data_IF_643891227667
#
_entry.id   IF_643891227667
#
_cell.length_a   1.000
_cell.length_b   1.000
_cell.length_c   1.000
_cell.angle_alpha   90.00
_cell.angle_beta   90.00
_cell.angle_gamma   90.00
#
_symmetry.space_group_name_H-M   'P 1'
#
loop_
_entity.id
_entity.type
_entity.pdbx_description
1 polymer ?
#
# COMPACT_ATOMS: atom_id res chain seq x y z
N UNK A 1 50.41 47.79 0.34
CA UNK A 1 50.07 49.32 -0.32
C UNK A 1 48.54 49.34 0.20
N UNK A 2 48.06 50.10 0.28
CA UNK A 2 46.88 50.26 0.69
C UNK A 2 46.04 51.19 -1.02
N UNK A 3 44.92 51.17 -1.24
CA UNK A 3 43.95 51.55 -1.97
C UNK A 3 42.61 51.92 -1.41
N UNK A 4 42.18 52.49 -0.52
CA UNK A 4 40.81 52.99 -0.30
C UNK A 4 40.49 54.25 -1.61
N UNK A 5 39.27 53.81 -1.92
CA UNK A 5 38.17 54.51 -2.56
C UNK A 5 37.01 54.04 -2.37
N UNK A 6 36.26 54.96 -1.95
CA UNK A 6 34.71 55.47 -1.14
C UNK A 6 33.97 55.48 -2.37
N UNK A 7 32.83 55.24 -2.39
CA UNK A 7 31.41 55.43 -3.60
C UNK A 7 30.47 55.52 -2.53
N UNK A 8 29.84 57.07 -2.30
CA UNK A 8 28.95 57.48 -1.62
C UNK A 8 27.88 57.34 -2.03
N UNK A 9 26.53 56.37 -1.45
CA UNK A 9 25.43 56.41 -2.12
C UNK A 9 24.11 57.00 -1.63
N UNK A 10 23.74 57.92 -1.98
CA UNK A 10 22.40 58.76 -1.85
C UNK A 10 21.25 57.60 -1.75
N UNK A 11 20.65 57.77 -0.50
CA UNK A 11 18.99 57.19 -0.38
C UNK A 11 18.08 57.73 -0.75
N UNK A 12 17.24 57.24 -1.36
CA UNK A 12 15.83 57.77 -2.09
C UNK A 12 14.56 58.13 -1.58
N UNK A 13 13.96 58.93 -1.10
CA UNK A 13 12.97 59.44 -0.72
C UNK A 13 11.65 58.19 -0.65
N UNK A 14 12.27 57.23 -1.45
CA UNK A 14 11.07 55.85 -1.40
C UNK A 14 11.46 55.57 -0.15
N UNK A 15 12.67 54.45 0.04
CA UNK A 15 13.09 54.24 0.92
C UNK A 15 12.58 54.43 2.78
N UNK A 16 12.16 55.81 2.96
CA UNK A 16 11.91 56.18 3.87
C UNK A 16 9.82 55.95 4.00
N UNK A 17 9.63 56.00 3.25
CA UNK A 17 8.23 55.71 3.03
C UNK A 17 7.95 54.23 3.53
N UNK A 18 8.47 53.47 2.66
CA UNK A 18 8.42 51.87 2.95
C UNK A 18 8.51 51.34 4.30
N UNK A 19 9.67 52.08 4.76
CA UNK A 19 10.01 51.89 6.31
C UNK A 19 8.61 51.99 7.23
N UNK A 20 7.83 52.88 7.11
CA UNK A 20 6.97 53.48 8.37
C UNK A 20 5.54 52.52 7.89
N UNK A 21 5.11 51.81 6.81
CA UNK A 21 3.88 50.84 6.62
C UNK A 21 4.01 49.34 7.13
N UNK A 22 5.98 48.80 7.30
CA UNK A 22 5.53 47.92 7.82
C UNK A 22 5.86 47.80 9.32
N UNK A 23 6.37 49.32 9.93
CA UNK A 23 5.87 49.25 11.16
C UNK A 23 5.20 49.53 12.07
N UNK A 24 3.49 49.99 11.18
CA UNK A 24 2.48 49.94 11.27
C UNK A 24 1.65 48.84 10.81
N UNK A 25 2.04 47.80 10.39
CA UNK A 25 1.19 46.72 10.29
C UNK A 25 1.89 45.57 11.29
N UNK A 26 3.49 46.04 12.00
CA UNK A 26 3.72 44.93 12.87
C UNK A 26 3.23 45.21 14.18
N UNK A 27 2.86 46.60 14.37
CA UNK A 27 2.43 47.32 15.75
C UNK A 27 1.15 47.20 15.59
N UNK A 28 0.63 46.33 14.67
CA UNK A 28 -0.93 46.52 14.58
C UNK A 28 -1.43 44.80 14.70
N UNK A 29 -0.51 44.07 14.22
CA UNK A 29 -0.20 42.44 14.30
C UNK A 29 0.28 41.98 16.00
N UNK A 30 0.57 42.62 16.41
CA UNK A 30 1.42 42.31 17.90
C UNK A 30 0.18 42.75 18.63
N UNK A 31 -0.38 43.99 17.93
CA UNK A 31 -1.75 43.93 19.23
C UNK A 31 -3.01 43.23 19.03
N UNK A 32 -3.01 42.64 18.02
CA UNK A 32 -4.16 41.76 17.94
C UNK A 32 -3.73 40.22 18.60
N UNK A 33 -2.34 40.06 18.37
CA UNK A 33 -2.01 38.53 19.07
C UNK A 33 -2.31 38.93 20.92
N UNK A 34 -1.82 40.08 21.42
CA UNK A 34 -1.74 40.25 22.65
C UNK A 34 -3.04 40.20 23.20
N UNK A 35 -4.15 40.85 22.60
CA UNK A 35 -5.23 41.16 22.83
C UNK A 35 -6.36 39.72 22.72
N UNK A 36 -5.79 38.24 21.91
CA UNK A 36 -6.33 37.49 21.75
C UNK A 36 -5.82 36.23 22.90
N UNK A 37 -5.02 36.62 23.40
CA UNK A 37 -3.56 35.96 24.57
C UNK A 37 -4.55 36.56 25.56
N UNK A 38 -4.90 37.72 25.65
CA UNK A 38 -5.62 38.24 26.95
C UNK A 38 -7.06 37.59 26.94
N UNK A 39 -7.86 37.97 25.29
CA UNK A 39 -9.27 37.09 25.64
C UNK A 39 -8.29 35.38 26.40
N UNK A 40 -7.70 35.05 26.26
CA UNK A 40 -7.62 33.63 26.39
C UNK A 40 -7.24 33.33 27.63
N UNK A 41 -6.21 34.63 28.57
CA UNK A 41 -6.14 34.08 29.75
C UNK A 41 -7.78 34.82 30.60
N UNK A 42 -8.64 35.61 29.97
CA UNK A 42 -9.55 36.42 30.89
C UNK A 42 -10.78 35.17 30.62
N UNK A 43 -10.72 34.05 29.57
CA UNK A 43 -11.84 33.43 29.53
C UNK A 43 -11.31 31.89 30.31
N UNK A 44 -10.13 31.86 30.60
CA UNK A 44 -9.42 30.36 31.41
C UNK A 44 -9.18 31.01 33.12
N UNK A 45 -9.37 32.28 33.40
CA UNK A 45 -9.50 32.83 34.85
C UNK A 45 -11.00 32.86 35.20
N UNK A 46 -12.34 33.20 34.41
CA UNK A 46 -13.43 32.89 34.61
C UNK A 46 -13.11 31.37 35.03
N UNK A 47 -13.64 30.49 35.63
CA UNK A 47 -13.36 29.28 36.27
C UNK A 47 -14.87 28.85 36.10
N UNK A 48 -15.22 27.67 35.05
CA UNK A 48 -16.44 27.24 34.73
C UNK A 48 -16.00 26.02 33.28
N UNK A 49 -14.77 25.59 33.15
CA UNK A 49 -15.04 24.39 32.73
C UNK A 49 -15.12 23.31 33.68
N UNK A 50 -16.02 23.07 33.83
CA UNK A 50 -16.43 21.35 34.31
C UNK A 50 -16.06 20.50 33.30
N UNK A 51 -15.01 19.53 32.88
CA UNK A 51 -15.05 18.87 32.32
C UNK A 51 -16.04 17.32 32.58
N UNK A 52 -16.90 17.20 31.48
CA UNK A 52 -18.25 16.17 32.13
C UNK A 52 -16.72 14.93 32.31
N UNK A 53 -17.13 13.88 33.74
CA UNK A 53 -16.78 13.22 34.02
C UNK A 53 -16.69 12.20 32.20
N UNK A 54 -15.82 11.36 32.24
CA UNK A 54 -15.49 10.65 31.14
C UNK A 54 -16.39 8.98 31.32
N UNK A 55 -17.88 9.49 30.69
CA UNK A 55 -19.03 8.57 31.04
C UNK A 55 -17.98 7.72 29.97
N UNK A 56 -18.26 6.48 30.91
CA UNK A 56 -17.77 4.50 30.24
C UNK A 56 -19.28 4.52 29.96
N UNK A 57 -19.49 5.02 28.30
CA UNK A 57 -20.34 4.50 27.48
C UNK A 57 -19.60 2.90 27.11
N UNK A 58 -20.25 1.86 27.62
CA UNK A 58 -19.94 0.65 26.89
C UNK A 58 -20.01 0.47 25.65
N UNK A 59 -18.99 0.01 24.28
CA UNK A 59 -19.22 0.34 23.58
C UNK A 59 -20.15 -0.58 22.95
N UNK A 60 -21.63 -0.52 22.78
CA UNK A 60 -22.66 -1.19 22.10
C UNK A 60 -22.35 -0.91 20.52
N UNK A 61 -21.88 -1.82 19.77
CA UNK A 61 -21.77 -2.17 18.49
C UNK A 61 -22.53 -1.29 17.28
N UNK A 62 -23.79 -0.45 18.17
CA UNK A 62 -23.92 0.74 17.13
C UNK A 62 -23.52 1.92 16.96
N UNK A 63 -22.35 1.68 16.03
CA UNK A 63 -21.82 3.21 15.46
C UNK A 63 -23.32 4.14 14.82
N UNK A 64 -23.73 4.79 15.49
CA UNK A 64 -24.99 5.93 15.11
C UNK A 64 -24.07 6.93 14.60
N UNK A 65 -23.47 7.32 13.59
CA UNK A 65 -23.23 8.27 13.61
C UNK A 65 -24.74 9.48 13.17
N UNK A 66 -24.77 10.56 12.78
CA UNK A 66 -25.32 11.42 12.21
C UNK A 66 -26.73 10.89 11.16
N UNK A 67 -27.76 10.65 11.62
CA UNK A 67 -28.92 10.14 11.18
C UNK A 67 -29.47 10.91 9.88
N UNK A 68 -28.59 10.82 8.82
CA UNK A 68 -29.90 11.93 7.56
C UNK A 68 -29.57 11.00 6.49
N UNK A 69 -29.19 9.47 6.72
CA UNK A 69 -29.41 8.86 4.95
C UNK A 69 -30.19 7.65 5.32
N UNK A 70 -31.08 7.52 4.98
CA UNK A 70 -31.88 5.82 4.39
C UNK A 70 -31.96 4.91 5.10
N UNK A 71 -32.72 3.89 4.46
CA UNK A 71 -32.62 2.52 5.65
C UNK A 71 -31.79 2.31 5.55
N UNK A 72 -30.87 1.83 6.85
CA UNK A 72 -29.72 1.28 7.59
C UNK A 72 -29.93 -0.03 6.40
N UNK A 73 -28.94 -0.18 5.99
CA UNK A 73 -28.36 -1.50 5.57
C UNK A 73 -27.19 -1.74 6.83
N UNK A 74 -27.59 -2.94 7.20
CA UNK A 74 -26.80 -4.00 8.58
C UNK A 74 -25.03 -3.65 7.83
N UNK A 75 -24.10 -3.01 8.55
CA UNK A 75 -23.21 -2.50 8.05
C UNK A 75 -21.87 -3.32 7.55
N UNK A 76 -21.71 -4.54 8.03
CA UNK A 76 -21.10 -5.91 7.67
C UNK A 76 -21.72 -7.16 7.87
N UNK A 77 -22.55 -7.43 7.25
CA UNK A 77 -22.97 -9.08 7.47
C UNK A 77 -22.39 -9.70 6.29
N UNK A 78 -21.29 -10.66 6.36
CA UNK A 78 -21.31 -11.83 4.72
C UNK A 78 -20.74 -12.73 6.21
N UNK A 79 -20.89 -14.31 5.04
CA UNK A 79 -20.12 -15.57 5.73
C UNK A 79 -18.50 -15.23 6.15
N UNK A 80 -18.64 -16.20 7.33
CA UNK A 80 -17.31 -16.32 7.95
C UNK A 80 -16.24 -16.26 6.85
N UNK A 81 -14.93 -15.42 6.40
CA UNK A 81 -14.26 -15.58 5.69
C UNK A 81 -13.46 -17.23 6.09
N UNK A 82 -13.28 -17.37 4.71
CA UNK A 82 -12.46 -18.92 4.77
C UNK A 82 -11.35 -19.39 3.48
N UNK A 83 -10.74 -19.66 3.99
CA UNK A 83 -9.41 -19.81 2.59
C UNK A 83 -10.17 -21.05 1.74
N UNK A 84 -10.70 -20.98 0.56
CA UNK A 84 -10.82 -21.84 -0.23
C UNK A 84 -10.40 -22.21 -0.89
N UNK A 85 -9.65 -23.28 -1.36
CA UNK A 85 -8.39 -23.52 -2.87
C UNK A 85 -9.36 -24.19 -3.30
N UNK A 86 -8.77 -23.94 -4.81
CA UNK A 86 -9.07 -24.56 -6.01
C UNK A 86 -7.92 -25.02 -6.75
N UNK A 87 -7.79 -26.58 -6.95
CA UNK A 87 -6.64 -27.03 -7.71
C UNK A 87 -6.87 -26.50 -9.53
N UNK A 88 -5.67 -25.73 -9.76
CA UNK A 88 -5.13 -25.25 -10.81
C UNK A 88 -5.16 -26.47 -12.01
N UNK A 89 -4.60 -27.64 -11.69
CA UNK A 89 -4.52 -28.48 -12.30
C UNK A 89 -5.83 -28.99 -12.66
N UNK A 90 -6.64 -29.00 -11.18
CA UNK A 90 -8.37 -29.74 -11.77
C UNK A 90 -9.62 -29.02 -12.65
N UNK A 91 -9.17 -27.48 -12.74
CA UNK A 91 -9.50 -26.72 -13.21
C UNK A 91 -9.24 -26.34 -14.89
N UNK A 92 -8.14 -26.17 -14.72
CA UNK A 92 -7.49 -26.41 -16.32
C UNK A 92 -8.07 -27.65 -16.88
N UNK A 93 -7.78 -28.68 -16.55
CA UNK A 93 -8.56 -30.64 -17.07
C UNK A 93 -10.03 -30.27 -17.13
N UNK A 94 -10.53 -29.54 -15.80
CA UNK A 94 -12.01 -29.71 -16.05
C UNK A 94 -13.08 -28.61 -16.90
N UNK A 95 -12.13 -27.49 -16.92
CA UNK A 95 -13.15 -25.96 -17.56
C UNK A 95 -12.49 -25.44 -18.75
N UNK A 96 -10.53 -25.73 -18.95
CA UNK A 96 -10.40 -24.75 -19.59
C UNK A 96 -8.84 -25.81 -20.34
N UNK A 97 -9.28 -26.85 -20.95
CA UNK A 97 -8.13 -27.87 -21.31
C UNK A 97 -7.08 -26.90 -21.54
N UNK A 98 -7.19 -26.37 -23.15
CA UNK A 98 -6.30 -26.13 -24.07
C UNK A 98 -6.14 -24.12 -23.51
N UNK A 99 -6.71 -23.83 -22.38
CA UNK A 99 -6.56 -22.13 -22.21
C UNK A 99 -4.42 -22.16 -22.11
N UNK A 100 -4.31 -20.67 -22.36
CA UNK A 100 -3.05 -20.11 -22.07
C UNK A 100 -2.80 -19.25 -20.63
N UNK A 101 -2.62 -19.41 -19.69
CA UNK A 101 -2.18 -18.73 -18.51
C UNK A 101 -1.27 -17.96 -18.91
N UNK A 102 -1.91 -16.98 -19.37
CA UNK A 102 -1.01 -15.58 -19.45
C UNK A 102 -2.13 -14.53 -19.33
N UNK A 103 -1.31 -13.27 -18.93
CA UNK A 103 -2.04 -12.08 -18.67
C UNK A 103 -3.05 -11.60 -20.09
N UNK A 104 -2.30 -11.67 -21.38
CA UNK A 104 -2.77 -11.47 -22.39
C UNK A 104 -3.69 -13.09 -23.24
N UNK A 105 -3.56 -13.68 -21.96
CA UNK A 105 -4.30 -15.05 -22.58
C UNK A 105 -5.71 -15.15 -22.07
N UNK A 106 -5.91 -14.55 -20.70
CA UNK A 106 -7.15 -13.93 -19.84
C UNK A 106 -8.22 -14.07 -21.11
N UNK A 107 -8.22 -13.15 -21.38
CA UNK A 107 -9.46 -12.69 -22.49
C UNK A 107 -9.90 -13.80 -23.29
N UNK A 108 -9.09 -14.91 -24.28
CA UNK A 108 -9.27 -15.88 -24.74
C UNK A 108 -9.96 -16.95 -24.05
N UNK A 109 -9.65 -16.71 -22.74
CA UNK A 109 -10.60 -17.98 -22.07
C UNK A 109 -11.86 -18.43 -21.68
N UNK A 110 -12.23 -16.79 -21.78
CA UNK A 110 -13.75 -16.47 -20.71
C UNK A 110 -14.84 -17.14 -22.16
N UNK A 111 -14.61 -17.19 -23.35
CA UNK A 111 -15.42 -17.93 -24.42
C UNK A 111 -15.57 -19.19 -23.83
N UNK A 112 -14.60 -19.63 -24.08
CA UNK A 112 -14.31 -21.48 -23.70
C UNK A 112 -15.24 -22.13 -22.33
N UNK A 113 -14.46 -21.37 -21.06
CA UNK A 113 -15.09 -21.41 -19.95
C UNK A 113 -16.63 -21.18 -19.70
N UNK A 114 -16.88 -20.05 -20.38
CA UNK A 114 -18.66 -20.08 -20.10
C UNK A 114 -19.49 -20.82 -21.09
N UNK A 115 -18.89 -21.90 -21.95
CA UNK A 115 -19.51 -22.89 -22.46
C UNK A 115 -19.04 -24.34 -21.74
N UNK A 116 -18.03 -24.30 -20.49
CA UNK A 116 -17.46 -25.29 -19.83
C UNK A 116 -18.76 -26.21 -18.92
N UNK A 117 -18.83 -27.28 -19.03
CA UNK A 117 -19.77 -27.97 -18.64
C UNK A 117 -19.31 -28.54 -17.14
N UNK A 118 -17.96 -28.76 -16.92
CA UNK A 118 -17.31 -29.42 -15.98
C UNK A 118 -17.68 -28.54 -14.42
N UNK A 119 -17.91 -29.75 -13.03
CA UNK A 119 -18.28 -29.71 -12.37
C UNK A 119 -18.12 -28.09 -11.48
N UNK A 120 -18.76 -27.43 -11.24
CA UNK A 120 -18.32 -25.77 -10.61
C UNK A 120 -17.52 -25.21 -11.28
N UNK A 121 -17.50 -25.35 -12.94
CA UNK A 121 -16.96 -24.51 -13.69
C UNK A 121 -17.26 -23.01 -13.84
N UNK A 122 -19.27 -23.55 -14.37
CA UNK A 122 -19.98 -22.43 -14.33
C UNK A 122 -20.00 -21.67 -13.05
N UNK A 123 -19.77 -22.19 -11.89
CA UNK A 123 -19.95 -21.09 -10.97
C UNK A 123 -18.84 -20.12 -10.37
N UNK A 124 -17.71 -20.72 -10.97
CA UNK A 124 -16.16 -19.89 -11.28
C UNK A 124 -16.11 -19.07 -12.12
N UNK A 125 -16.67 -19.34 -12.79
CA UNK A 125 -17.10 -18.09 -14.07
C UNK A 125 -18.39 -17.33 -13.91
N UNK A 126 -18.82 -17.90 -13.33
CA UNK A 126 -20.29 -16.15 -13.02
C UNK A 126 -19.24 -15.67 -11.90
N UNK A 127 -19.25 -16.12 -11.04
CA UNK A 127 -17.89 -15.56 -9.59
C UNK A 127 -16.76 -14.43 -10.75
N UNK A 128 -15.87 -15.26 -11.38
CA UNK A 128 -15.13 -14.60 -12.12
C UNK A 128 -15.82 -13.08 -12.74
N UNK A 129 -16.75 -12.99 -13.76
CA UNK A 129 -17.32 -12.11 -14.66
C UNK A 129 -18.38 -11.09 -13.73
N UNK A 130 -18.61 -11.64 -12.68
CA UNK A 130 -19.25 -10.94 -11.40
C UNK A 130 -18.31 -9.85 -10.97
N UNK A 131 -16.75 -10.37 -10.78
CA UNK A 131 -15.61 -9.38 -9.79
C UNK A 131 -15.13 -8.91 -11.40
N UNK A 132 -14.90 -9.47 -12.18
CA UNK A 132 -13.96 -8.85 -13.56
C UNK A 132 -14.64 -8.23 -14.95
N UNK A 133 -14.51 -7.28 -15.57
CA UNK A 133 -14.56 -6.76 -16.48
C UNK A 133 -13.21 -7.12 -17.36
N UNK A 134 -13.15 -7.43 -18.05
CA UNK A 134 -11.91 -7.65 -18.67
C UNK A 134 -12.27 -7.06 -20.47
N UNK A 135 -11.41 -6.81 -21.06
CA UNK A 135 -11.37 -6.38 -22.45
C UNK A 135 -9.86 -6.05 -23.37
N UNK A 136 -10.31 -6.95 -24.37
CA UNK A 136 -8.54 -6.56 -24.99
C UNK A 136 -9.22 -6.09 -26.09
N UNK A 137 -7.85 -4.74 -26.47
CA UNK A 137 -7.89 -3.43 -27.17
C UNK A 137 -6.98 -3.99 -28.36
N UNK A 138 -7.04 -3.74 -29.16
CA UNK A 138 -5.88 -3.69 -30.01
C UNK A 138 -5.59 -2.17 -30.42
N UNK A 139 -3.95 -1.59 -29.87
CA UNK A 139 -3.37 -0.92 -30.70
C UNK A 139 -2.87 -0.90 -31.74
N UNK A 140 -2.51 0.06 -32.59
CA UNK A 140 -1.43 0.35 -33.93
C UNK A 140 -1.25 1.50 -34.42
N UNK A 141 0.33 1.54 -34.53
CA UNK A 141 0.77 2.85 -34.89
C UNK A 141 1.40 2.84 -36.16
N UNK A 142 1.61 4.48 -37.16
CA UNK A 142 2.15 4.36 -38.15
C UNK A 142 3.06 4.95 -38.03
N UNK A 143 4.57 4.24 -38.44
CA UNK A 143 5.97 4.94 -37.64
C UNK A 143 6.15 5.52 -39.35
N UNK A 144 6.85 7.13 -39.25
CA UNK A 144 7.44 7.41 -40.48
C UNK A 144 8.36 6.60 -40.74
N UNK A 145 9.19 6.81 -42.14
CA UNK A 145 10.67 5.65 -42.58
C UNK A 145 11.47 6.12 -41.90
N UNK A 146 11.69 7.86 -41.52
CA UNK A 146 12.65 8.31 -40.66
C UNK A 146 13.31 8.15 -39.67
N UNK A 147 12.20 6.53 -39.11
CA UNK A 147 11.70 6.50 -37.42
C UNK A 147 12.23 4.98 -37.22
N UNK A 148 12.06 4.67 -38.15
CA UNK A 148 11.88 2.96 -38.23
C UNK A 148 13.21 2.65 -37.38
N UNK A 149 14.46 2.72 -37.82
CA UNK A 149 15.97 2.48 -37.53
C UNK A 149 15.99 2.94 -36.04
N UNK A 150 15.41 3.59 -35.01
CA UNK A 150 15.32 4.65 -33.56
C UNK A 150 14.61 3.57 -33.21
N UNK A 151 13.27 3.22 -33.36
CA UNK A 151 12.18 2.44 -32.73
C UNK A 151 13.15 0.99 -32.83
N UNK A 152 13.51 0.62 -33.82
CA UNK A 152 13.81 -1.21 -34.28
C UNK A 152 15.42 -0.82 -33.00
N UNK A 153 16.36 0.00 -33.31
CA UNK A 153 17.16 0.24 -31.82
C UNK A 153 16.33 -0.07 -30.23
N UNK A 154 15.50 0.51 -29.91
CA UNK A 154 14.58 0.70 -28.74
C UNK A 154 14.31 -0.49 -29.04
N UNK A 155 13.68 -1.20 -29.60
CA UNK A 155 13.50 -2.90 -28.99
C UNK A 155 14.67 -3.58 -29.24
N UNK A 156 16.00 -3.40 -29.08
CA UNK A 156 16.49 -4.37 -29.09
C UNK A 156 17.13 -5.03 -30.90
N UNK A 157 16.89 -4.31 -31.54
CA UNK A 157 16.45 -4.62 -33.54
C UNK A 157 15.72 -6.48 -33.28
N UNK A 158 15.14 -6.39 -32.72
CA UNK A 158 14.14 -7.67 -32.74
C UNK A 158 13.08 -7.19 -33.25
N UNK A 159 13.16 -8.17 -34.78
CA UNK A 159 11.84 -7.93 -35.26
C UNK A 159 10.58 -8.43 -35.42
N UNK A 160 10.30 -9.30 -34.52
CA UNK A 160 9.44 -9.73 -33.67
C UNK A 160 8.64 -8.79 -33.14
N UNK A 161 9.38 -8.21 -32.00
CA UNK A 161 8.95 -6.58 -31.13
C UNK A 161 8.20 -5.34 -32.18
N UNK A 162 9.36 -5.77 -33.01
CA UNK A 162 8.98 -4.76 -34.19
C UNK A 162 7.60 -4.37 -34.77
N UNK A 163 7.40 -5.85 -35.34
CA UNK A 163 5.70 -6.29 -35.90
C UNK A 163 4.37 -6.31 -34.87
N UNK A 164 4.99 -6.09 -33.72
CA UNK A 164 3.75 -6.48 -32.46
C UNK A 164 3.69 -4.73 -32.48
N UNK A 165 4.63 -3.47 -32.60
CA UNK A 165 3.89 -2.24 -32.74
C UNK A 165 3.20 -1.79 -33.40
N UNK A 166 2.30 -2.78 -34.56
CA UNK A 166 0.95 -2.47 -35.40
C UNK A 166 0.09 -3.47 -34.67
N UNK A 167 0.49 -4.00 -33.94
CA UNK A 167 -0.79 -5.04 -33.04
C UNK A 167 -0.23 -5.29 -31.54
N UNK A 168 -1.04 -4.18 -30.91
CA UNK A 168 -0.46 -4.09 -29.51
C UNK A 168 -2.05 -4.67 -28.70
N UNK A 169 -1.72 -5.88 -28.37
CA UNK A 169 -2.75 -6.31 -27.19
C UNK A 169 -2.56 -5.60 -25.92
N UNK A 170 -4.07 -5.03 -25.72
CA UNK A 170 -3.93 -4.01 -24.76
C UNK A 170 -5.17 -4.39 -23.87
N UNK A 171 -4.67 -4.82 -22.54
CA UNK A 171 -5.78 -5.66 -21.76
C UNK A 171 -6.23 -4.63 -20.31
N UNK A 172 -7.15 -4.67 -20.73
CA UNK A 172 -8.39 -3.59 -19.73
C UNK A 172 -8.52 -4.48 -18.36
N UNK A 173 -8.55 -4.78 -17.20
CA UNK A 173 -8.60 -5.45 -16.08
C UNK A 173 -9.43 -4.20 -14.90
N UNK A 174 -10.81 -4.90 -14.94
CA UNK A 174 -11.66 -3.89 -14.21
C UNK A 174 -11.65 -4.75 -12.75
N UNK A 175 -11.95 -4.38 -11.30
CA UNK A 175 -12.81 -4.69 -10.49
C UNK A 175 -13.91 -4.42 -9.86
N UNK A 176 -14.60 -5.07 -10.17
CA UNK A 176 -16.21 -4.03 -10.47
C UNK A 176 -16.59 -3.82 -9.09
N UNK A 177 -16.10 -4.52 -7.74
CA UNK A 177 -16.45 -4.35 -6.39
C UNK A 177 -14.95 -3.44 -5.82
N UNK A 178 -13.94 -3.49 -6.19
CA UNK A 178 -12.91 -2.48 -5.62
C UNK A 178 -12.95 -0.94 -6.48
N UNK A 179 -13.46 -1.30 -7.86
CA UNK A 179 -13.58 -0.27 -8.78
C UNK A 179 -12.12 0.25 -9.26
N UNK A 180 -11.30 -0.56 -9.16
CA UNK A 180 -10.05 -0.99 -9.25
C UNK A 180 -9.70 -1.57 -11.00
N UNK A 181 -8.91 -0.19 -11.66
CA UNK A 181 -8.91 -0.43 -12.82
C UNK A 181 -7.05 -0.90 -13.77
N UNK A 182 -6.79 -1.64 -14.09
CA UNK A 182 -5.18 -1.80 -14.87
C UNK A 182 -5.21 -1.93 -15.73
N UNK A 183 -4.44 -1.23 -16.49
CA UNK A 183 -3.99 -1.49 -18.10
C UNK A 183 -2.43 -2.07 -18.29
N UNK A 184 -2.34 -3.39 -18.93
CA UNK A 184 -1.48 -3.80 -19.17
C UNK A 184 -1.73 -4.15 -20.70
N UNK A 185 -0.34 -3.47 -21.23
CA UNK A 185 0.43 -4.06 -22.63
C UNK A 185 1.90 -4.70 -22.26
N UNK A 186 2.02 -5.41 -22.73
CA UNK A 186 3.41 -6.21 -22.70
C UNK A 186 4.41 -5.83 -23.50
N UNK A 187 4.08 -4.98 -24.65
CA UNK A 187 5.07 -4.41 -24.95
C UNK A 187 5.77 -3.19 -24.35
N UNK A 188 4.80 -2.25 -23.51
CA UNK A 188 5.07 -1.18 -22.97
C UNK A 188 6.27 -1.09 -21.78
N UNK A 189 6.84 -2.39 -21.64
CA UNK A 189 7.99 -3.04 -20.69
C UNK A 189 9.26 -2.87 -21.67
N UNK A 190 9.50 -2.49 -23.35
CA UNK A 190 10.62 -2.56 -23.97
C UNK A 190 10.66 -1.03 -23.89
N UNK A 191 10.07 0.17 -23.46
CA UNK A 191 10.40 1.20 -23.38
C UNK A 191 11.81 1.92 -22.88
N UNK A 192 12.37 2.64 -24.27
CA UNK A 192 13.56 3.08 -23.39
C UNK A 192 14.32 4.03 -22.31
N UNK A 193 15.01 3.06 -21.45
CA UNK A 193 14.96 3.20 -20.10
C UNK A 193 16.52 4.49 -20.04
N UNK A 194 16.41 5.30 -19.07
CA UNK A 194 17.49 6.14 -19.07
C UNK A 194 18.69 5.14 -18.38
N UNK A 195 19.70 5.19 -18.80
CA UNK A 195 20.80 4.26 -18.32
C UNK A 195 20.73 5.06 -16.71
N UNK A 196 21.07 4.67 -15.60
CA UNK A 196 21.39 5.06 -14.18
C UNK A 196 22.29 5.50 -14.47
N UNK A 197 22.84 6.39 -13.41
CA UNK A 197 24.32 6.95 -13.24
C UNK A 197 25.33 6.37 -12.25
N UNK A 198 25.12 5.52 -11.39
CA UNK A 198 25.90 4.55 -10.38
C UNK A 198 24.65 3.56 -10.36
N UNK A 199 25.59 1.99 -9.97
CA UNK A 199 24.61 0.74 -9.75
C UNK A 199 24.14 0.88 -8.41
N UNK A 200 22.93 -0.07 -8.34
CA UNK A 200 22.17 -0.27 -7.20
C UNK A 200 23.06 -0.65 -5.79
N UNK A 201 23.99 -1.49 -5.95
CA UNK A 201 24.18 -1.58 -4.85
C UNK A 201 25.49 -0.54 -4.00
N UNK A 202 25.80 0.17 -5.07
CA UNK A 202 26.89 0.79 -4.66
C UNK A 202 26.26 2.31 -4.18
N UNK A 203 24.69 2.77 -4.67
CA UNK A 203 24.05 3.57 -4.14
C UNK A 203 23.30 3.09 -2.96
N UNK A 204 23.00 1.79 -2.55
CA UNK A 204 22.55 1.49 -1.47
C UNK A 204 22.97 1.36 -0.01
N UNK A 205 24.67 0.73 -0.38
CA UNK A 205 25.43 1.20 0.53
C UNK A 205 25.70 2.38 0.91
N UNK A 206 25.44 3.20 -0.06
CA UNK A 206 26.29 4.85 0.20
C UNK A 206 25.15 5.34 1.47
N UNK A 207 24.11 4.94 0.65
CA UNK A 207 22.64 5.86 1.45
C UNK A 207 22.61 5.39 2.76
N UNK A 208 23.07 3.82 3.13
CA UNK A 208 22.89 2.96 4.28
C UNK A 208 24.17 3.93 5.05
N UNK A 209 24.82 4.14 5.06
CA UNK A 209 26.17 4.41 5.78
C UNK A 209 25.80 6.12 6.36
N UNK A 210 25.34 6.82 5.16
CA UNK A 210 25.04 8.63 5.69
C UNK A 210 23.86 8.33 6.23
N UNK A 211 22.96 7.43 6.75
CA UNK A 211 22.06 7.54 7.00
C UNK A 211 21.86 6.92 8.18
N UNK A 212 22.57 5.99 8.54
CA UNK A 212 22.85 5.68 9.99
C UNK A 212 23.75 6.51 10.74
N UNK A 213 24.59 7.48 10.84
CA UNK A 213 25.89 8.62 11.09
C UNK A 213 24.48 9.24 12.26
N UNK A 214 23.44 10.29 11.96
CA UNK A 214 22.25 10.88 12.70
C UNK A 214 21.05 10.24 12.71
N UNK A 215 21.01 8.90 12.73
CA UNK A 215 19.42 8.50 12.70
C UNK A 215 19.09 7.77 14.24
N UNK A 216 17.71 9.06 14.15
CA UNK A 216 17.58 8.83 15.73
C UNK A 216 16.37 7.64 16.10
N UNK A 217 16.40 6.90 15.66
CA UNK A 217 15.88 4.98 15.50
C UNK A 217 17.03 4.58 16.09
N UNK A 218 18.23 4.66 15.58
CA UNK A 218 19.45 3.61 16.52
C UNK A 218 19.97 4.97 17.79
N UNK A 219 19.28 5.47 18.37
CA UNK A 219 18.86 5.98 19.41
C UNK A 219 18.17 6.36 20.51
N UNK A 220 16.89 5.36 19.91
CA UNK A 220 15.08 5.58 20.24
C UNK A 220 15.14 6.43 21.30
N UNK A 221 15.50 5.29 22.62
CA UNK A 221 15.32 6.08 24.17
C UNK A 221 15.67 7.35 24.09
N UNK A 222 16.41 8.45 23.67
CA UNK A 222 16.11 9.83 23.51
C UNK A 222 16.25 10.64 22.31
N UNK A 223 15.73 9.86 21.45
CA UNK A 223 15.03 10.61 20.07
C UNK A 223 13.96 10.45 19.33
N UNK A 224 12.99 8.91 19.96
CA UNK A 224 11.36 8.83 19.86
C UNK A 224 10.11 9.21 20.95
N UNK A 225 9.38 9.80 20.34
CA UNK A 225 8.41 10.09 21.21
C UNK A 225 7.48 8.76 21.71
N UNK A 226 7.14 8.41 22.48
CA UNK A 226 5.98 7.25 23.27
C UNK A 226 4.62 7.92 23.12
N UNK A 227 3.76 7.04 23.38
CA UNK A 227 1.96 7.69 23.48
C UNK A 227 2.06 7.40 25.20
N UNK A 228 0.64 7.91 25.11
CA UNK A 228 0.60 8.52 26.66
C UNK A 228 0.58 6.98 27.68
N UNK A 229 0.49 5.59 27.16
CA UNK A 229 0.42 4.29 27.41
C UNK A 229 1.98 4.04 27.56
N UNK A 230 2.92 4.64 27.50
CA UNK A 230 4.11 4.72 27.31
C UNK A 230 4.67 3.63 25.78
N UNK A 231 6.13 3.26 26.09
CA UNK A 231 6.66 2.00 24.84
C UNK A 231 6.31 0.81 24.72
N UNK A 232 6.18 0.45 23.81
CA UNK A 232 6.52 -1.11 23.58
C UNK A 232 7.52 -1.45 22.91
N UNK A 233 8.36 -2.48 23.42
CA UNK A 233 9.54 -2.74 23.20
C UNK A 233 10.00 -4.40 23.77
N UNK A 234 10.50 -5.07 22.76
CA UNK A 234 11.22 -6.29 22.47
C UNK A 234 12.35 -6.23 22.59
N UNK A 235 13.39 -7.83 22.27
CA UNK A 235 14.92 -7.60 22.24
C UNK A 235 15.41 -7.01 20.93
N UNK A 236 14.46 -7.19 20.10
CA UNK A 236 15.05 -6.91 18.73
C UNK A 236 14.22 -5.54 18.06
N UNK A 237 13.03 -5.23 18.68
CA UNK A 237 11.90 -3.77 18.14
C UNK A 237 11.55 -3.15 18.83
N UNK A 238 11.06 -2.16 18.83
CA UNK A 238 10.45 -1.01 19.70
C UNK A 238 9.24 -0.55 19.17
N UNK A 239 8.45 0.41 19.63
CA UNK A 239 7.34 1.25 18.95
C UNK A 239 8.18 2.67 19.22
N UNK A 240 7.13 3.76 18.59
CA UNK A 240 7.46 5.44 18.46
C UNK A 240 6.17 5.78 18.57
N UNK A 241 5.48 6.84 19.00
CA UNK A 241 4.95 7.42 19.11
C UNK A 241 4.91 8.38 17.54
N UNK A 242 4.14 8.21 16.54
CA UNK A 242 4.86 9.22 15.19
C UNK A 242 4.37 10.57 15.65
N UNK A 243 5.77 11.96 15.38
CA UNK A 243 5.27 12.94 16.17
C UNK A 243 4.54 14.16 15.40
N UNK A 244 4.33 13.70 14.05
CA UNK A 244 4.11 14.02 13.07
C UNK A 244 2.33 13.24 12.60
N UNK A 245 1.50 12.98 13.84
CA UNK A 245 0.24 12.11 13.22
C UNK A 245 -0.49 12.19 12.10
N UNK A 246 -0.77 10.86 11.66
CA UNK A 246 -2.17 10.93 10.83
C UNK A 246 -3.40 10.51 11.35
N UNK A 247 -3.51 9.84 12.32
CA UNK A 247 -4.59 9.59 13.44
C UNK A 247 -4.13 9.45 14.65
N UNK A 248 -4.64 9.63 15.57
CA UNK A 248 -4.48 9.95 16.98
C UNK A 248 -3.47 8.67 17.81
N UNK A 249 -3.97 7.19 17.49
CA UNK A 249 -2.87 6.42 17.18
C UNK A 249 -2.40 6.12 16.16
N UNK A 250 -1.34 6.79 16.35
CA UNK A 250 -0.57 6.22 15.01
C UNK A 250 1.05 5.82 15.61
N UNK A 251 1.71 4.62 15.33
CA UNK A 251 3.22 4.69 15.64
C UNK A 251 3.90 3.92 14.86
N UNK A 252 5.32 4.21 14.56
CA UNK A 252 6.50 3.85 14.21
C UNK A 252 6.48 2.35 14.79
N UNK A 253 7.15 0.76 14.40
CA UNK A 253 7.34 -0.09 14.86
C UNK A 253 8.90 -0.16 13.84
N UNK A 254 9.54 -0.64 14.58
CA UNK A 254 11.00 -0.77 14.53
C UNK A 254 11.83 -1.64 14.49
N UNK A 255 12.86 -2.29 13.96
CA UNK A 255 13.72 -3.38 14.27
C UNK A 255 14.86 -1.86 14.95
N UNK A 256 15.90 -2.76 15.91
CA UNK A 256 16.76 -2.06 16.33
C UNK A 256 18.01 -1.65 15.52
N UNK A 257 18.11 -2.64 14.33
CA UNK A 257 19.65 -2.77 14.10
C UNK A 257 18.85 -1.17 12.90
N UNK A 258 19.77 -0.82 11.99
CA UNK A 258 19.69 -0.12 10.70
C UNK A 258 19.37 -0.51 9.52
N UNK A 259 20.58 -1.61 9.29
CA UNK A 259 20.36 -2.09 7.87
C UNK A 259 18.81 -2.11 6.88
N UNK A 260 18.58 -1.21 6.11
CA UNK A 260 17.66 -1.61 5.43
C UNK A 260 16.80 -2.29 4.80
N UNK A 261 17.93 -3.63 4.14
CA UNK A 261 17.18 -4.31 3.50
C UNK A 261 17.97 -5.72 4.36
N UNK A 262 19.18 -5.77 5.13
CA UNK A 262 19.70 -6.88 5.57
C UNK A 262 19.18 -7.09 7.17
N UNK A 263 18.10 -7.44 7.13
CA UNK A 263 17.34 -8.07 8.10
C UNK A 263 17.17 -9.03 8.30
N UNK A 264 17.57 -10.56 9.40
CA UNK A 264 16.91 -11.81 9.81
C UNK A 264 15.16 -12.22 9.86
N UNK A 265 14.97 -12.66 9.77
CA UNK A 265 13.92 -14.08 9.40
C UNK A 265 13.35 -13.34 11.32
N UNK A 266 13.92 -13.48 12.15
CA UNK A 266 14.08 -13.09 13.91
C UNK A 266 13.71 -11.97 14.00
N UNK A 267 14.16 -10.60 13.78
CA UNK A 267 14.30 -9.46 13.08
C UNK A 267 12.89 -9.09 12.86
N UNK A 268 12.16 -9.40 11.59
CA UNK A 268 10.97 -8.99 10.94
C UNK A 268 10.05 -9.64 12.38
N UNK A 269 9.73 -11.25 12.00
CA UNK A 269 9.19 -11.74 12.96
C UNK A 269 8.86 -10.71 14.42
N UNK A 270 9.51 -10.49 15.09
CA UNK A 270 9.46 -9.79 16.10
C UNK A 270 9.12 -8.44 16.21
N UNK A 271 9.86 -7.35 15.40
CA UNK A 271 8.66 -6.17 14.68
C UNK A 271 7.46 -6.73 14.64
N UNK A 272 7.06 -7.28 13.84
CA UNK A 272 5.24 -7.82 13.41
C UNK A 272 4.84 -8.01 14.27
N UNK A 273 5.48 -9.07 15.27
CA UNK A 273 4.64 -9.59 16.62
C UNK A 273 4.60 -8.32 17.51
N UNK A 274 5.41 -7.46 18.26
CA UNK A 274 5.32 -6.04 18.44
C UNK A 274 4.07 -5.55 18.00
N UNK A 275 3.93 -5.00 16.66
CA UNK A 275 3.21 -4.79 15.71
C UNK A 275 1.70 -4.75 16.55
N UNK A 276 1.26 -6.30 16.79
CA UNK A 276 -0.04 -6.45 17.32
C UNK A 276 0.32 -6.20 18.82
N UNK A 277 1.35 -6.32 19.67
CA UNK A 277 1.36 -6.13 20.95
C UNK A 277 0.96 -4.91 21.01
N UNK A 278 1.47 -4.01 20.24
CA UNK A 278 0.97 -2.29 20.28
C UNK A 278 -0.37 -2.18 19.75
N UNK A 279 -0.66 -3.09 19.02
CA UNK A 279 -2.65 -2.68 18.34
C UNK A 279 -3.39 -2.79 19.83
N UNK A 280 -2.64 -3.89 20.80
CA UNK A 280 -3.96 -4.43 21.85
C UNK A 280 -3.56 -3.23 23.02
N UNK A 281 -2.52 -2.40 23.08
CA UNK A 281 -2.12 -1.66 24.13
C UNK A 281 -2.79 -0.31 23.76
N UNK A 282 -3.03 -0.36 22.20
CA UNK A 282 -3.59 0.88 21.78
C UNK A 282 -5.13 0.77 22.09
N UNK A 283 -5.83 -0.37 21.51
CA UNK A 283 -6.91 -0.85 21.95
C UNK A 283 -7.64 -0.89 23.66
N UNK A 284 -6.96 -1.25 24.32
CA UNK A 284 -6.85 -1.31 25.86
C UNK A 284 -7.05 0.15 26.28
N UNK A 285 -6.08 1.15 25.35
CA UNK A 285 -6.16 2.51 26.35
C UNK A 285 -7.74 3.44 25.68
N UNK A 286 -7.62 3.01 24.52
CA UNK A 286 -9.00 3.55 23.86
C UNK A 286 -10.06 2.92 22.87
N UNK A 287 -10.65 2.25 24.08
CA UNK A 287 -11.57 0.90 23.05
C UNK A 287 -12.19 1.42 21.99
N UNK A 288 -12.63 2.46 21.82
CA UNK A 288 -13.41 3.35 20.70
C UNK A 288 -12.32 2.65 19.06
N UNK A 289 -11.49 2.90 19.23
CA UNK A 289 -10.18 2.61 18.18
C UNK A 289 -10.05 1.37 18.26
N UNK A 290 -10.83 0.49 17.14
CA UNK A 290 -10.73 -0.42 16.59
C UNK A 290 -10.80 -0.95 15.52
N UNK A 291 -10.61 -0.24 14.21
CA UNK A 291 -10.03 -0.72 12.70
C UNK A 291 -8.70 -0.23 13.13
N UNK A 292 -8.15 -1.24 12.33
CA UNK A 292 -5.99 -1.46 12.52
C UNK A 292 -5.54 -0.87 10.98
N UNK A 293 -4.86 -0.45 10.56
CA UNK A 293 -4.13 -0.30 9.34
C UNK A 293 -2.57 -0.30 9.44
N UNK A 294 -1.97 -0.82 8.27
CA UNK A 294 -0.50 -1.24 8.73
C UNK A 294 -0.22 -0.74 7.04
N UNK A 295 1.36 0.31 6.91
CA UNK A 295 2.32 0.89 6.02
C UNK A 295 3.07 0.41 6.17
N UNK A 296 4.01 0.53 5.24
CA UNK A 296 5.64 0.35 4.93
C UNK A 296 6.08 0.56 3.61
N UNK A 297 6.84 1.66 3.78
CA UNK A 297 7.69 2.05 2.59
C UNK A 297 8.87 2.08 3.15
N UNK A 298 9.80 0.62 2.31
CA UNK A 298 11.48 0.96 2.18
C UNK A 298 11.98 1.24 1.30
N UNK A 299 13.11 2.26 1.48
CA UNK A 299 14.10 3.29 0.97
C UNK A 299 12.93 4.02 0.53
N UNK A 300 14.25 5.49 -0.35
CA UNK A 300 13.46 6.52 -0.69
C UNK A 300 12.29 6.69 -1.87
N UNK A 301 12.96 5.91 -2.74
CA UNK A 301 12.28 4.96 -4.09
C UNK A 301 10.87 5.00 -3.28
N UNK A 302 10.18 4.70 -2.15
CA UNK A 302 9.11 3.75 -1.97
C UNK A 302 8.30 5.13 -1.15
N UNK A 303 9.03 6.43 -1.10
CA UNK A 303 8.47 7.56 0.01
C UNK A 303 8.81 7.12 1.51
N UNK A 304 9.96 6.49 1.42
CA UNK A 304 10.31 6.28 3.07
C UNK A 304 10.91 7.42 3.40
N UNK A 305 10.63 8.60 4.58
CA UNK A 305 11.30 9.37 4.91
C UNK A 305 12.68 9.11 5.79
N UNK A 306 12.69 7.73 6.05
CA UNK A 306 13.70 7.35 7.58
C UNK A 306 14.24 5.95 6.83
N UNK A 307 15.54 5.93 6.63
CA UNK A 307 15.72 4.34 6.01
C UNK A 307 15.99 3.32 6.61
N UNK A 308 16.56 3.55 7.74
CA UNK A 308 15.60 2.72 9.10
C UNK A 308 14.74 1.55 8.91
N UNK A 309 14.70 0.36 8.87
CA UNK A 309 13.23 -0.03 8.55
C UNK A 309 12.32 0.10 9.49
N UNK A 310 11.52 0.13 8.76
CA UNK A 310 10.10 0.39 10.03
C UNK A 310 8.84 0.27 9.62
N UNK A 311 7.47 -0.08 9.79
CA UNK A 311 6.26 -0.25 9.76
C UNK A 311 5.71 1.18 10.12
N UNK A 312 4.57 1.09 9.94
CA UNK A 312 3.74 2.29 10.50
C UNK A 312 2.35 1.55 10.58
N UNK A 313 1.94 2.08 11.81
CA UNK A 313 0.34 1.22 12.29
C UNK A 313 -0.67 2.31 12.38
N UNK A 314 -1.67 2.06 12.27
CA UNK A 314 -2.46 2.88 12.89
C UNK A 314 -4.18 2.10 13.68
N UNK A 315 -4.80 3.15 14.43
CA UNK A 315 -5.86 2.41 14.50
C UNK A 315 -7.03 3.60 15.16
N UNK A 316 -8.04 3.46 13.88
CA UNK A 316 -8.86 4.38 14.00
C UNK A 316 -10.33 4.04 14.93
N UNK A 317 -11.01 4.90 14.93
CA UNK A 317 -12.63 4.55 15.92
C UNK A 317 -13.40 4.30 15.31
N UNK A 318 -13.82 5.02 13.81
CA UNK A 318 -15.28 4.83 13.47
C UNK A 318 -15.36 3.89 12.11
N UNK A 319 -14.17 3.81 10.99
CA UNK A 319 -13.96 3.21 10.37
C UNK A 319 -12.83 2.56 9.81
N UNK A 320 -12.39 1.77 8.76
CA UNK A 320 -10.98 1.72 8.17
C UNK A 320 -10.98 3.21 7.54
N UNK A 321 -9.67 3.29 6.34
CA UNK A 321 -9.08 4.77 5.80
C UNK A 321 -8.76 3.89 4.43
N UNK A 322 -9.21 4.99 3.86
CA UNK A 322 -9.22 4.80 2.22
C UNK A 322 -9.05 3.63 1.23
N UNK A 323 -8.22 2.74 0.83
CA UNK A 323 -8.29 1.71 0.42
C UNK A 323 -8.54 0.83 1.24
N UNK A 324 -8.48 0.61 2.21
CA UNK A 324 -8.81 -0.58 3.29
C UNK A 324 -10.25 -0.46 2.93
N UNK A 325 -10.84 0.84 3.30
CA UNK A 325 -12.29 1.06 3.64
C UNK A 325 -12.93 0.28 2.12
N UNK A 326 -12.26 0.93 0.96
CA UNK A 326 -12.71 0.18 0.11
C UNK A 326 -13.19 -1.33 -0.47
N UNK A 327 -11.83 -2.15 0.10
CA UNK A 327 -11.83 -3.16 0.59
C UNK A 327 -12.95 -4.27 1.01
N UNK A 328 -13.06 -3.82 2.11
CA UNK A 328 -14.42 -3.55 3.01
C UNK A 328 -16.15 -3.70 2.65
N UNK A 329 -15.78 -2.50 1.69
CA UNK A 329 -17.02 -2.48 1.04
C UNK A 329 -17.07 -3.28 -0.05
N UNK A 330 -16.18 -3.40 -0.96
CA UNK A 330 -16.43 -4.54 -1.91
C UNK A 330 -16.52 -6.07 -1.23
N UNK A 331 -16.69 -6.25 -0.21
CA UNK A 331 -17.06 -7.24 0.38
C UNK A 331 -18.44 -7.09 0.96
N UNK A 332 -19.08 -6.14 1.09
CA UNK A 332 -20.04 -5.61 1.79
C UNK A 332 -21.26 -5.91 0.59
N UNK A 333 -20.74 -4.88 -0.71
CA UNK A 333 -21.64 -5.32 -2.05
C UNK A 333 -21.75 -6.38 -2.93
N UNK A 334 -20.61 -7.41 -2.28
CA UNK A 334 -20.44 -8.39 -3.27
C UNK A 334 -21.33 -9.24 -2.85
N UNK A 335 -21.69 -9.36 -1.16
CA UNK A 335 -22.45 -10.27 -0.48
C UNK A 335 -24.25 -9.66 -0.63
N UNK A 336 -24.26 -8.40 -1.06
CA UNK A 336 -25.51 -8.17 -1.31
C UNK A 336 -26.41 -8.68 -2.71
N UNK A 337 -24.83 -8.53 -3.42
CA UNK A 337 -25.37 -9.21 -4.39
C UNK A 337 -25.35 -10.45 -5.05
N UNK A 338 -24.20 -11.37 -4.23
CA UNK A 338 -23.69 -12.81 -4.54
C UNK A 338 -24.45 -13.68 -3.47
N UNK A 339 -24.40 -13.05 -1.83
CA UNK A 339 -24.81 -14.23 -0.76
C UNK A 339 -23.74 -15.08 -0.41
N UNK A 340 -22.61 -14.03 -0.95
CA UNK A 340 -21.37 -15.11 -0.52
C UNK A 340 -19.93 -14.13 -0.03
N UNK A 341 -18.98 -14.95 0.47
CA UNK A 341 -17.75 -14.28 1.27
C UNK A 341 -16.66 -13.54 0.05
N UNK A 342 -17.21 -12.36 -0.34
CA UNK A 342 -15.71 -12.17 -1.19
C UNK A 342 -14.36 -12.90 -1.71
N UNK A 343 -13.89 -12.27 -0.24
CA UNK A 343 -12.48 -12.84 -0.16
C UNK A 343 -12.06 -13.97 -0.23
N UNK A 344 -13.52 -15.20 0.27
CA UNK A 344 -13.32 -16.61 -0.08
C UNK A 344 -13.14 -16.64 -1.42
N UNK A 345 -14.04 -16.06 -2.34
CA UNK A 345 -14.15 -16.47 -3.59
C UNK A 345 -13.29 -15.67 -4.15
N UNK A 346 -12.68 -14.87 -4.09
CA UNK A 346 -11.57 -13.74 -4.80
C UNK A 346 -10.19 -15.39 -4.40
N UNK A 347 -10.19 -15.87 -3.40
CA UNK A 347 -9.00 -17.26 -3.12
C UNK A 347 -9.03 -17.93 -4.22
N UNK A 348 -10.52 -18.77 -4.20
CA UNK A 348 -11.12 -19.71 -4.97
C UNK A 348 -10.94 -19.50 -6.52
N UNK A 349 -11.28 -18.22 -6.91
CA UNK A 349 -11.14 -17.78 -8.67
C UNK A 349 -9.32 -17.67 -8.82
N UNK A 350 -8.55 -17.39 -7.77
CA UNK A 350 -6.89 -16.64 -7.82
C UNK A 350 -6.29 -18.18 -8.42
N UNK A 351 -7.00 -19.38 -7.06
CA UNK A 351 -6.26 -20.85 -6.97
C UNK A 351 -6.70 -21.58 -8.33
N UNK A 352 -7.68 -21.13 -8.93
CA UNK A 352 -8.37 -22.15 -9.86
C UNK A 352 -7.33 -21.60 -11.16
N UNK A 353 -7.31 -19.99 -11.11
CA UNK A 353 -6.41 -19.48 -12.21
C UNK A 353 -4.77 -19.29 -12.06
N UNK A 354 -4.21 -20.69 -11.22
CA UNK A 354 -2.92 -20.55 -10.54
C UNK A 354 -1.86 -19.15 -10.02
N UNK A 355 -3.11 -18.75 -9.80
CA UNK A 355 -2.40 -16.89 -9.19
C UNK A 355 -2.05 -17.13 -7.98
N UNK A 356 -2.47 -18.38 -7.34
CA UNK A 356 -2.47 -18.08 -5.73
C UNK A 356 -1.59 -19.17 -5.35
N UNK A 357 -1.07 -19.28 -4.05
CA UNK A 357 0.05 -19.61 -3.07
C UNK A 357 -0.54 -19.75 -1.84
N UNK A 358 -0.73 -20.96 -1.50
CA UNK A 358 -1.25 -21.19 -0.18
C UNK A 358 0.06 -21.37 0.57
N UNK A 359 -0.17 -20.76 1.88
CA UNK A 359 1.17 -21.24 3.07
C UNK A 359 0.20 -20.91 4.59
N UNK A 360 0.08 -22.30 5.09
CA UNK A 360 -0.95 -22.47 5.99
C UNK A 360 -2.08 -21.75 6.24
N UNK A 361 -2.37 -21.27 7.38
CA UNK A 361 -3.88 -20.26 6.87
C UNK A 361 -3.90 -19.02 5.97
N UNK A 362 -2.59 -18.08 5.55
CA UNK A 362 -2.27 -17.36 4.74
C UNK A 362 -2.32 -18.09 3.33
N UNK A 363 -2.79 -16.41 2.58
CA UNK A 363 -2.58 -17.15 1.10
C UNK A 363 -2.16 -15.85 0.48
N UNK A 364 -0.92 -16.14 -0.47
CA UNK A 364 -0.30 -15.01 -1.84
C UNK A 364 -1.43 -14.92 -3.25
N UNK A 365 -1.48 -13.85 -3.23
CA UNK A 365 -2.34 -13.78 -4.60
C UNK A 365 -1.61 -13.01 -5.63
N UNK A 366 -1.24 -13.19 -6.67
CA UNK A 366 -0.85 -12.23 -7.88
C UNK A 366 -1.87 -11.39 -8.17
N UNK A 367 -1.84 -10.15 -8.19
CA UNK A 367 -3.08 -9.40 -8.73
C UNK A 367 -3.49 -9.51 -10.10
N UNK A 368 -4.85 -9.31 -10.24
CA UNK A 368 -5.04 -9.03 -12.14
C UNK A 368 -5.29 -7.82 -11.94
N UNK A 369 -5.72 -7.09 -10.99
CA UNK A 369 -5.94 -5.32 -10.77
C UNK A 369 -4.83 -5.00 -10.04
N UNK A 370 -3.31 -5.20 -10.25
CA UNK A 370 -2.01 -4.30 -9.69
C UNK A 370 -1.83 -3.17 -9.60
N UNK A 371 -1.66 -2.06 -8.35
CA UNK A 371 -1.79 -0.79 -8.45
C UNK A 371 -0.13 -0.50 -9.02
N UNK A 372 0.71 -1.60 -8.88
CA UNK A 372 2.25 -1.81 -9.14
C UNK A 372 2.51 -2.96 -9.81
N UNK A 373 3.57 -2.69 -10.55
CA UNK A 373 4.39 -3.69 -10.87
C UNK A 373 4.84 -5.07 -9.58
N UNK A 374 4.67 -6.34 -9.95
CA UNK A 374 5.04 -7.11 -8.57
C UNK A 374 3.84 -6.91 -7.70
N UNK A 375 2.65 -6.55 -7.74
CA UNK A 375 1.50 -6.94 -6.18
C UNK A 375 1.14 -8.02 -6.11
N UNK A 376 1.82 -8.18 -5.05
CA UNK A 376 0.87 -9.46 -4.10
C UNK A 376 -0.03 -8.81 -3.20
N UNK A 377 -1.26 -9.46 -3.37
CA UNK A 377 -1.84 -9.43 -1.62
C UNK A 377 -1.87 -10.41 -1.34
N UNK A 378 -1.68 -10.53 -0.02
CA UNK A 378 -1.82 -11.55 1.18
C UNK A 378 -2.72 -11.43 2.19
N UNK A 379 -3.67 -12.41 2.30
CA UNK A 379 -4.67 -12.88 2.89
C UNK A 379 -4.65 -13.94 3.83
N UNK A 380 -5.46 -13.37 5.27
CA UNK A 380 -5.56 -14.49 6.03
C UNK A 380 -6.72 -14.28 7.30
N UNK A 381 -7.03 -15.11 7.83
CA UNK A 381 -8.44 -14.75 8.82
C UNK A 381 -7.71 -13.25 10.05
N UNK A 382 -6.50 -13.69 10.37
CA UNK A 382 -6.09 -12.65 11.16
C UNK A 382 -4.71 -12.63 10.98
N UNK A 383 -3.90 -11.29 11.45
CA UNK A 383 -3.03 -10.68 11.63
C UNK A 383 -1.91 -11.49 12.06
N UNK A 384 -1.27 -13.55 12.42
CA UNK A 384 -0.89 -14.15 13.02
C UNK A 384 0.68 -14.23 12.10
N UNK A 385 1.28 -15.28 12.69
CA UNK A 385 2.68 -15.71 12.71
C UNK A 385 2.37 -16.16 11.01
N UNK A 386 1.65 -16.68 10.58
CA UNK A 386 1.44 -17.61 8.84
C UNK A 386 0.95 -16.32 8.02
N UNK A 387 0.59 -15.10 8.57
CA UNK A 387 0.20 -14.18 7.62
C UNK A 387 1.48 -13.57 7.66
N UNK A 388 2.25 -12.95 8.73
CA UNK A 388 4.00 -12.49 8.94
C UNK A 388 4.45 -13.52 8.36
N UNK A 389 5.03 -14.60 8.66
CA UNK A 389 5.91 -15.46 7.79
C UNK A 389 5.58 -15.34 6.17
N UNK A 390 4.60 -15.23 5.17
CA UNK A 390 4.11 -15.35 4.26
C UNK A 390 4.56 -13.73 3.48
N UNK A 391 4.14 -12.75 4.61
CA UNK A 391 4.79 -11.54 4.22
C UNK A 391 6.22 -11.36 4.27
N UNK A 392 7.37 -12.11 4.97
CA UNK A 392 8.73 -12.17 4.95
C UNK A 392 9.37 -12.73 3.61
N UNK A 393 8.36 -14.32 3.41
CA UNK A 393 8.97 -14.63 1.62
C UNK A 393 8.52 -13.88 0.79
N UNK A 394 7.44 -13.36 0.41
CA UNK A 394 7.26 -12.29 -0.08
C UNK A 394 8.30 -11.46 -0.48
N UNK A 395 8.54 -10.19 0.08
CA UNK A 395 9.62 -9.25 0.56
C UNK A 395 10.75 -9.84 0.30
N UNK A 396 11.07 -10.93 1.25
CA UNK A 396 12.65 -11.63 0.64
C UNK A 396 12.85 -11.86 -0.99
N UNK A 397 11.97 -12.75 -0.94
CA UNK A 397 11.90 -13.08 -2.64
C UNK A 397 12.23 -12.00 -3.96
N UNK A 398 11.59 -10.87 -3.69
CA UNK A 398 11.77 -9.91 -3.98
C UNK A 398 13.08 -8.83 -3.98
N UNK A 399 13.65 -9.25 -2.79
CA UNK A 399 14.64 -8.28 -2.53
C UNK A 399 16.15 -9.29 -2.92
N UNK A 400 16.19 -10.66 -2.62
CA UNK A 400 17.27 -11.55 -2.46
C UNK A 400 17.10 -12.06 -4.25
N UNK A 401 15.78 -12.24 -4.80
CA UNK A 401 16.01 -13.21 -5.38
C UNK A 401 16.03 -12.23 -6.64
N UNK A 402 15.35 -11.03 -6.97
CA UNK A 402 14.69 -10.64 -7.65
C UNK A 402 15.48 -9.21 -8.07
N UNK A 403 16.46 -8.48 -6.96
CA UNK A 403 16.91 -7.74 -6.99
C UNK A 403 15.81 -6.12 -6.41
N UNK A 404 14.52 -6.51 -6.33
CA UNK A 404 13.77 -5.46 -6.21
C UNK A 404 13.91 -4.68 -4.65
N UNK A 405 14.63 -3.88 -4.44
CA UNK A 405 14.53 -3.80 -3.16
C UNK A 405 13.56 -2.56 -2.48
N UNK A 406 13.29 -1.82 -3.12
CA UNK A 406 12.04 -0.80 -2.70
C UNK A 406 10.56 -1.16 -3.21
N UNK A 407 10.22 -1.31 -1.94
CA UNK A 407 8.83 -1.77 -1.87
C UNK A 407 8.07 -0.94 -1.42
N UNK A 408 6.51 -1.01 -1.39
CA UNK A 408 5.55 -0.16 -0.55
C UNK A 408 4.79 -1.22 0.13
N UNK A 409 4.07 -1.41 1.17
CA UNK A 409 3.31 -2.69 1.52
C UNK A 409 2.29 -1.41 1.99
N UNK A 410 0.60 -1.81 2.00
CA UNK A 410 -0.30 -1.57 3.32
C UNK A 410 -1.27 -2.35 3.16
N UNK A 411 -2.09 -2.21 4.41
CA UNK A 411 -3.23 -3.63 4.60
C UNK A 411 -4.20 -2.73 5.73
N UNK A 412 -5.16 -3.94 6.48
CA UNK A 412 -5.50 -3.87 7.45
C UNK A 412 -6.33 -5.05 8.20
N UNK A 413 -5.97 -4.65 9.64
CA UNK A 413 -6.19 -6.16 10.23
C UNK A 413 -8.03 -6.07 10.58
N UNK A 414 -8.66 -6.86 10.73
CA UNK A 414 -10.02 -7.47 11.54
C UNK A 414 -9.91 -6.76 12.38
N UNK A 415 -11.73 -6.33 12.52
CA UNK A 415 -11.65 -4.93 13.61
C UNK A 415 -10.99 -6.16 14.95
N UNK A 416 -10.76 -5.14 15.80
CA UNK A 416 -9.99 -5.99 17.48
C UNK A 416 -11.29 -6.35 18.42
N UNK A 417 -12.60 -5.54 18.26
CA UNK A 417 -13.32 -6.13 19.03
C UNK A 417 -14.03 -6.97 18.09
N UNK A 418 -13.44 -8.45 18.79
CA UNK A 418 -14.41 -9.82 18.57
C UNK A 418 -15.92 -9.89 18.45
N UNK A 419 -16.30 -9.26 19.77
CA UNK A 419 -18.16 -9.07 19.57
C UNK A 419 -18.92 -8.21 18.77
N UNK A 420 -17.94 -7.38 18.24
CA UNK A 420 -17.85 -6.45 17.04
C UNK A 420 -18.14 -7.49 15.89
N UNK A 421 -19.52 -7.33 15.27
CA UNK A 421 -19.94 -8.34 13.72
C UNK A 421 -18.97 -7.27 12.81
N UNK A 422 -19.43 -6.03 13.39
CA UNK A 422 -18.94 -4.79 12.14
C UNK A 422 -17.44 -4.45 11.23
N UNK A 423 -17.87 -4.85 10.11
CA UNK A 423 -16.60 -3.98 10.15
C UNK A 423 -14.90 -5.14 9.56
N UNK A 424 -15.38 -6.33 10.18
CA UNK A 424 -15.13 -7.69 9.90
C UNK A 424 -14.41 -8.18 8.85
N UNK A 425 -13.43 -7.35 7.80
CA UNK A 425 -12.48 -8.06 7.26
C UNK A 425 -11.39 -9.02 7.01
N UNK A 426 -10.76 -9.73 6.68
CA UNK A 426 -9.62 -10.70 6.86
C UNK A 426 -8.69 -9.82 7.05
N UNK A 427 -7.78 -10.04 7.71
CA UNK A 427 -6.37 -9.46 7.88
C UNK A 427 -5.92 -9.68 6.13
N UNK A 428 -5.10 -8.57 5.99
CA UNK A 428 -4.85 -8.58 4.39
C UNK A 428 -3.68 -7.75 4.54
N UNK A 429 -2.48 -7.73 3.62
CA UNK A 429 -1.32 -6.55 3.01
C UNK A 429 -1.29 -6.86 1.59
N UNK A 430 -1.24 -5.66 0.75
CA UNK A 430 -0.91 -5.78 -0.41
C UNK A 430 0.59 -5.12 -0.69
N UNK A 431 1.68 -5.72 -1.45
CA UNK A 431 2.89 -5.51 -1.27
C UNK A 431 2.82 -5.30 -3.21
N UNK A 432 4.13 -3.65 -3.45
CA UNK A 432 4.10 -3.58 -4.66
C UNK A 432 5.46 -3.15 -4.61
N UNK A 433 6.30 -3.38 -5.50
CA UNK A 433 8.01 -2.91 -5.52
C UNK A 433 7.68 -1.58 -6.30
N UNK A 434 8.31 -1.24 -6.15
CA UNK A 434 8.60 0.80 -6.61
C UNK A 434 9.43 1.20 -7.77
N UNK A 435 10.31 0.06 -8.68
CA UNK A 435 11.22 -0.01 -9.22
C UNK A 435 12.54 -0.50 -8.85
N UNK A 436 13.60 0.32 -10.29
CA UNK A 436 15.13 0.78 -9.88
C UNK A 436 14.97 2.29 -8.98
N UNK A 437 15.89 1.82 -8.08
CA UNK A 437 16.21 2.83 -6.67
C UNK A 437 16.79 4.06 -7.25
N UNK A 438 17.69 4.10 -8.22
CA UNK A 438 18.56 5.06 -8.86
C UNK A 438 17.53 6.02 -9.79
N UNK A 439 16.76 5.26 -10.21
CA UNK A 439 15.95 5.89 -11.20
C UNK A 439 15.08 7.02 -10.85
N UNK A 440 15.64 8.81 -11.69
CA UNK A 440 15.02 10.03 -11.30
C UNK A 440 13.29 9.79 -11.73
N UNK A 441 12.94 8.87 -12.70
CA UNK A 441 11.82 9.21 -12.56
C UNK A 441 11.12 8.56 -11.79
N UNK A 442 9.97 9.31 -11.29
CA UNK A 442 8.62 9.04 -10.39
C UNK A 442 8.13 7.79 -11.18
N UNK A 443 7.85 6.62 -10.54
CA UNK A 443 6.80 5.60 -11.01
C UNK A 443 5.57 5.98 -10.34
N UNK A 444 4.81 6.93 -9.83
CA UNK A 444 3.72 7.45 -9.52
C UNK A 444 3.49 8.86 -10.61
N UNK A 445 2.45 8.86 -11.50
CA UNK A 445 2.24 9.54 -12.61
C UNK A 445 0.44 10.16 -12.31
N UNK A 446 -0.03 11.28 -13.11
CA UNK A 446 -1.22 11.32 -13.11
C UNK A 446 -1.84 9.90 -13.73
N UNK A 447 -1.74 8.98 -14.68
CA UNK A 447 -2.15 8.27 -14.58
C UNK A 447 -2.85 7.73 -13.47
N UNK A 448 -1.66 7.17 -12.76
CA UNK A 448 -2.18 6.44 -11.38
C UNK A 448 -2.79 7.36 -10.51
N UNK A 449 -2.63 8.43 -10.83
CA UNK A 449 -3.49 9.16 -9.52
C UNK A 449 -5.03 9.30 -9.82
N UNK A 450 -5.08 9.56 -11.32
CA UNK A 450 -6.60 10.02 -11.58
C UNK A 450 -7.02 9.44 -12.44
N UNK A 451 -7.00 7.81 -12.83
CA UNK A 451 -7.24 7.23 -14.58
C UNK A 451 -7.17 5.73 -13.73
N UNK A 452 -5.82 5.17 -13.88
CA UNK A 452 -6.11 3.45 -14.00
C UNK A 452 -4.67 3.45 -13.78
N UNK A 453 -4.68 2.40 -13.16
CA UNK A 453 -2.61 1.95 -13.30
C UNK A 453 -2.77 1.33 -14.40
N UNK A 454 -1.16 1.74 -14.65
CA UNK A 454 -0.54 0.28 -16.07
C UNK A 454 0.64 -0.60 -15.10
N UNK A 455 0.28 -1.46 -15.57
CA UNK A 455 1.66 -2.60 -14.89
C UNK A 455 1.88 -3.30 -16.25
N UNK A 456 3.41 -3.73 -16.80
CA UNK A 456 3.80 -4.49 -17.31
C UNK A 456 4.34 -5.80 -17.32
N UNK A 457 4.03 -6.02 -16.11
CA UNK A 457 4.76 -7.48 -15.84
C UNK A 457 3.02 -8.51 -15.65
N UNK A 458 3.88 -9.93 -16.04
CA UNK A 458 2.23 -10.74 -16.07
C UNK A 458 2.07 -11.12 -14.78
N UNK A 459 1.19 -11.17 -13.88
CA UNK A 459 0.87 -11.36 -13.02
C UNK A 459 1.29 -13.26 -12.60
N UNK A 460 1.08 -14.50 -13.55
CA UNK A 460 1.52 -15.54 -13.75
C UNK A 460 3.37 -15.84 -13.51
N UNK A 461 3.85 -14.51 -13.69
CA UNK A 461 5.65 -14.36 -13.54
C UNK A 461 5.63 -13.97 -11.77
N UNK A 462 5.05 -12.64 -11.29
CA UNK A 462 4.69 -12.56 -10.18
C UNK A 462 4.53 -13.92 -9.20
N UNK A 463 3.62 -14.53 -9.52
CA UNK A 463 3.00 -15.53 -8.50
C UNK A 463 4.33 -16.69 -8.34
N UNK A 464 4.86 -17.13 -9.64
CA UNK A 464 6.44 -18.10 -9.50
C UNK A 464 7.40 -17.72 -8.38
N UNK A 465 7.95 -16.15 -8.80
CA UNK A 465 8.53 -15.99 -8.11
C UNK A 465 8.38 -16.42 -5.96
N UNK A 466 6.35 -15.95 -6.06
CA UNK A 466 6.08 -16.38 -4.82
C UNK A 466 6.64 -18.11 -4.19
N UNK A 467 5.91 -18.90 -5.11
CA UNK A 467 6.87 -20.03 -5.04
C UNK A 467 7.70 -20.85 -5.09
N UNK A 468 8.92 -20.05 -5.44
CA UNK A 468 10.03 -20.43 -5.73
C UNK A 468 10.84 -19.64 -4.31
N UNK A 469 10.40 -18.26 -3.82
CA UNK A 469 10.63 -17.87 -2.59
C UNK A 469 9.99 -19.12 -1.33
N UNK A 470 8.87 -19.29 -1.59
CA UNK A 470 8.44 -20.33 -0.30
C UNK A 470 8.90 -21.31 -0.16
N UNK A 471 9.15 -22.04 -1.62
CA UNK A 471 9.93 -23.07 -1.86
C UNK A 471 11.38 -23.36 -1.19
N UNK A 472 12.21 -22.16 -1.26
CA UNK A 472 13.65 -21.59 -0.78
C UNK A 472 13.59 -21.74 1.25
N UNK A 473 12.39 -20.90 1.53
CA UNK A 473 12.59 -20.06 2.76
C UNK A 473 11.47 -20.88 3.82
N UNK A 474 10.60 -21.61 3.35
CA UNK A 474 9.75 -21.90 4.50
C UNK A 474 10.09 -23.50 5.09
N UNK A 475 10.21 -23.85 6.48
CA UNK A 475 10.87 -24.54 7.08
C UNK A 475 9.88 -26.17 6.31
N UNK A 476 11.14 -26.91 6.02
CA UNK A 476 10.51 -28.52 5.87
C UNK A 476 9.66 -29.32 7.08
#
# INVERSE_FOLDING_TARGET
MKFLHVCKVRRSMADILIGNRTRRQCLLMSGAMFLVIFMYILLNTQGNLTFPPLMTRFASCNVSGPSHLGPHRDYDEWPVFAVQVISHETFKSSCIPAGKFSISGIPDLLPDWSKADGPGCRDLYDKFTAIYLIEKRIGSVKIPETFVMKVKDWLGNQDSLYQELFHQDIIHITNMYTRETTVFNPLRDKRPVTKPKESEEAYLERITKESAINCDFCKYKNYTAEHDFGRVESELSFSASNIFKLDRLHAVITIKDHDPVNWSYEQYMDMMRLTNVWLDKAFKSEPEAMYPAIIWDLLPKSGSSQLHPHDQVFLSPNRYQGMVENWRRAGQDYYADRRSNYFTDLISLYSALGLAVPFKSAVALASLTPRKDNEVDIIAPEANDDFFQLIYYVLRGFMDDHKKYSFSLGGGYPALDKGCKTGRIPAFVRIITRGVMTEIRTDISALELFTATNVNIDPYKVINIIKESIQKRAPR
#
